data_IF_115441399045
#
_entry.id   IF_115441399045
#
_cell.length_a   1.000
_cell.length_b   1.000
_cell.length_c   1.000
_cell.angle_alpha   90.00
_cell.angle_beta   90.00
_cell.angle_gamma   90.00
#
_symmetry.space_group_name_H-M   'P 1'
#
loop_
_entity.id
_entity.type
_entity.pdbx_description
1 polymer ?
#
# COMPACT_ATOMS: atom_id res chain seq x y z
N UNK A 1 -5.61 -30.34 -23.54
CA UNK A 1 -4.99 -28.98 -23.69
C UNK A 1 -5.96 -28.25 -22.14
N UNK A 2 -5.08 -28.19 -21.17
CA UNK A 2 -6.30 -27.69 -19.73
C UNK A 2 -7.35 -26.77 -20.13
N UNK A 3 -8.36 -26.77 -19.14
CA UNK A 3 -9.59 -25.98 -19.11
C UNK A 3 -9.24 -24.80 -18.36
N UNK A 4 -9.17 -23.95 -18.75
CA UNK A 4 -8.77 -22.31 -18.73
C UNK A 4 -9.75 -21.85 -17.20
N UNK A 5 -9.00 -21.16 -16.32
CA UNK A 5 -9.39 -20.76 -15.04
C UNK A 5 -10.28 -20.14 -15.47
N UNK A 6 -11.73 -19.70 -15.20
CA UNK A 6 -12.84 -19.48 -15.73
C UNK A 6 -13.30 -18.02 -14.19
N UNK A 7 -12.56 -17.83 -13.49
CA UNK A 7 -12.64 -16.55 -12.92
C UNK A 7 -10.76 -15.68 -13.31
N UNK A 8 -10.45 -16.07 -14.64
CA UNK A 8 -9.54 -15.61 -14.77
C UNK A 8 -9.43 -13.85 -15.04
N UNK A 9 -10.70 -13.48 -15.90
CA UNK A 9 -10.87 -11.96 -15.46
C UNK A 9 -11.17 -11.47 -14.58
N UNK A 10 -11.35 -12.19 -13.48
CA UNK A 10 -12.02 -11.51 -12.26
C UNK A 10 -10.54 -11.69 -11.13
N UNK A 11 -9.62 -12.79 -11.40
CA UNK A 11 -8.05 -12.30 -11.20
C UNK A 11 -7.48 -11.26 -11.29
N UNK A 12 -7.67 -10.59 -12.70
CA UNK A 12 -6.82 -9.83 -13.71
C UNK A 12 -7.69 -8.63 -12.49
N UNK A 13 -8.70 -8.51 -12.73
CA UNK A 13 -9.37 -7.17 -12.52
C UNK A 13 -8.64 -7.19 -10.26
N UNK A 14 -8.56 -8.24 -9.72
CA UNK A 14 -8.35 -7.58 -8.42
C UNK A 14 -6.93 -7.32 -8.25
N UNK A 15 -6.09 -7.71 -9.20
CA UNK A 15 -4.67 -7.53 -9.68
C UNK A 15 -4.56 -6.36 -9.45
N UNK A 16 -5.67 -5.36 -10.46
CA UNK A 16 -5.56 -3.98 -10.74
C UNK A 16 -6.08 -3.34 -9.46
N UNK A 17 -6.74 -3.46 -9.06
CA UNK A 17 -7.46 -3.37 -7.92
C UNK A 17 -6.06 -3.07 -6.68
N UNK A 18 -5.55 -4.05 -6.32
CA UNK A 18 -4.16 -4.55 -5.24
C UNK A 18 -2.83 -3.34 -6.02
N UNK A 19 -2.81 -3.34 -7.06
CA UNK A 19 -1.95 -2.29 -7.97
C UNK A 19 -2.10 -0.74 -7.49
N UNK A 20 -3.85 -0.81 -7.82
CA UNK A 20 -4.19 0.68 -7.42
C UNK A 20 -3.93 1.29 -5.71
N UNK A 21 -4.26 0.14 -4.92
CA UNK A 21 -3.96 0.52 -3.27
C UNK A 21 -2.67 0.75 -3.19
N UNK A 22 -1.93 -0.29 -3.52
CA UNK A 22 0.01 0.03 -4.08
C UNK A 22 -0.14 1.28 -3.73
N UNK A 23 -0.58 2.10 -4.83
CA UNK A 23 0.05 3.33 -5.67
C UNK A 23 -0.39 4.70 -4.44
N UNK A 24 -1.75 4.17 -3.92
CA UNK A 24 -2.39 4.70 -3.12
C UNK A 24 -1.63 5.30 -1.97
N UNK A 25 -1.35 3.76 -1.26
CA UNK A 25 -0.57 4.00 0.00
C UNK A 25 0.85 4.41 -0.13
N UNK A 26 1.94 4.34 -1.45
CA UNK A 26 3.05 4.60 -1.85
C UNK A 26 2.69 6.52 -1.71
N UNK A 27 1.64 7.14 -2.41
CA UNK A 27 1.68 8.80 -2.65
C UNK A 27 1.24 9.08 -1.06
N UNK A 28 0.21 8.09 -0.14
CA UNK A 28 0.01 8.92 0.92
C UNK A 28 1.50 8.56 2.28
N UNK A 29 2.11 7.69 1.40
CA UNK A 29 3.40 7.84 2.58
C UNK A 29 4.57 8.83 2.10
N UNK A 30 4.60 8.92 0.77
CA UNK A 30 5.20 10.13 0.50
C UNK A 30 4.71 11.87 0.97
N UNK A 31 3.42 11.77 0.96
CA UNK A 31 2.80 13.38 1.85
C UNK A 31 3.49 13.36 2.54
N UNK A 32 3.02 11.91 3.64
CA UNK A 32 3.08 12.14 5.51
C UNK A 32 5.19 12.51 5.33
N UNK A 33 5.72 11.61 4.73
CA UNK A 33 7.21 12.04 4.67
C UNK A 33 7.36 13.18 4.68
N UNK A 34 6.55 14.30 3.44
CA UNK A 34 7.35 15.62 3.10
C UNK A 34 6.43 16.48 4.11
N UNK A 35 5.09 16.40 4.89
CA UNK A 35 4.41 16.95 6.12
C UNK A 35 5.41 16.81 7.25
N UNK A 36 6.59 15.31 7.84
CA UNK A 36 7.22 15.10 8.59
C UNK A 36 8.49 16.11 8.36
N UNK A 37 9.26 16.66 6.95
CA UNK A 37 10.24 17.31 6.91
C UNK A 37 9.85 18.62 7.24
N UNK A 38 8.46 18.77 6.80
CA UNK A 38 8.01 20.34 7.04
C UNK A 38 7.85 20.31 8.49
N UNK A 39 7.71 19.77 9.02
CA UNK A 39 7.07 20.08 10.67
C UNK A 39 8.59 20.39 11.26
N UNK A 40 9.61 19.44 10.86
CA UNK A 40 10.56 19.46 11.54
C UNK A 40 11.70 20.77 11.11
N UNK A 41 11.42 21.33 10.04
CA UNK A 41 12.19 22.73 9.46
C UNK A 41 11.52 23.69 10.23
N UNK A 42 10.02 23.68 10.15
CA UNK A 42 9.23 24.73 11.10
C UNK A 42 9.53 24.86 12.45
N UNK A 43 9.55 23.55 13.18
CA UNK A 43 9.89 23.49 14.91
C UNK A 43 11.52 24.01 14.77
N UNK A 44 12.65 23.56 13.68
CA UNK A 44 13.55 23.88 14.04
C UNK A 44 14.00 25.47 13.50
N UNK A 45 13.01 26.40 12.83
CA UNK A 45 12.80 27.84 12.44
C UNK A 45 12.26 28.62 13.96
N UNK A 46 11.09 27.68 14.29
CA UNK A 46 10.13 28.79 15.41
C UNK A 46 11.47 28.67 17.05
N UNK A 47 12.55 27.57 17.16
CA UNK A 47 13.37 27.44 18.41
C UNK A 47 14.08 28.24 18.13
N UNK A 48 14.97 28.39 16.85
CA UNK A 48 16.19 29.55 16.51
C UNK A 48 15.49 30.93 16.75
N UNK A 49 13.89 31.12 15.92
CA UNK A 49 13.01 32.50 16.21
C UNK A 49 12.98 32.81 17.34
N UNK A 50 12.74 32.12 18.29
CA UNK A 50 12.38 32.35 20.03
C UNK A 50 13.77 32.42 20.49
N UNK A 51 14.95 31.45 20.04
CA UNK A 51 16.49 31.86 20.65
C UNK A 51 16.85 33.36 20.25
N UNK A 52 16.47 34.01 19.41
CA UNK A 52 17.31 35.02 18.64
C UNK A 52 16.24 35.96 19.35
N UNK A 53 14.96 36.09 19.27
CA UNK A 53 13.89 36.71 20.29
C UNK A 53 15.23 37.35 21.75
N UNK A 54 14.86 35.88 22.45
CA UNK A 54 15.44 35.84 23.83
C UNK A 54 17.10 37.18 23.77
N UNK A 55 17.82 36.78 23.12
CA UNK A 55 19.05 37.65 22.79
C UNK A 55 19.10 38.86 22.37
N UNK A 56 18.40 39.27 22.06
CA UNK A 56 18.14 40.58 21.08
C UNK A 56 17.36 41.42 22.21
N UNK A 57 15.87 40.57 23.20
CA UNK A 57 15.35 41.44 24.04
C UNK A 57 16.26 41.65 24.84
N UNK A 58 17.55 41.13 25.25
CA UNK A 58 18.92 41.10 26.42
C UNK A 58 19.92 42.56 25.67
N UNK A 59 19.83 42.48 24.41
CA UNK A 59 20.55 43.47 23.96
C UNK A 59 20.46 44.99 23.64
N UNK A 60 18.36 44.86 24.18
CA UNK A 60 17.63 46.31 23.70
C UNK A 60 17.13 46.04 22.72
N UNK A 61 15.72 45.58 22.87
CA UNK A 61 15.19 45.91 21.47
C UNK A 61 14.18 47.22 21.65
N UNK A 62 14.20 47.38 20.19
CA UNK A 62 12.39 49.06 20.55
C UNK A 62 11.15 48.39 20.34
N UNK A 63 10.15 48.79 21.00
CA UNK A 63 9.03 48.39 21.57
C UNK A 63 8.45 47.74 19.77
N UNK A 64 8.85 48.72 18.82
CA UNK A 64 8.52 48.35 17.35
C UNK A 64 8.75 46.99 17.36
N UNK A 65 9.77 46.26 17.78
CA UNK A 65 11.37 45.07 17.37
C UNK A 65 10.22 43.97 17.94
N UNK A 66 10.21 44.22 19.35
CA UNK A 66 9.34 43.34 20.13
C UNK A 66 7.98 43.41 19.61
N UNK A 67 7.34 43.84 19.27
CA UNK A 67 5.86 43.98 18.80
C UNK A 67 6.20 42.82 17.21
N UNK A 68 6.78 43.11 16.56
CA UNK A 68 7.58 42.49 15.17
C UNK A 68 7.68 40.95 15.34
N UNK A 69 8.35 40.91 16.41
CA UNK A 69 8.84 39.53 16.84
C UNK A 69 7.81 38.63 17.28
N UNK A 70 7.08 39.26 18.44
CA UNK A 70 5.90 38.81 18.89
C UNK A 70 4.71 38.28 17.83
N UNK A 71 4.70 39.26 17.04
CA UNK A 71 3.55 38.57 15.76
C UNK A 71 4.23 37.36 14.84
N UNK A 72 5.73 37.44 14.50
CA UNK A 72 6.16 36.46 13.88
C UNK A 72 5.86 35.24 14.41
N UNK A 73 6.39 35.35 15.89
CA UNK A 73 6.48 34.04 16.84
C UNK A 73 4.91 33.03 16.64
N UNK A 74 3.99 34.21 17.08
CA UNK A 74 2.91 33.40 17.00
C UNK A 74 2.04 33.17 15.52
N UNK A 75 2.96 33.35 14.56
CA UNK A 75 2.43 33.10 13.37
C UNK A 75 3.08 31.99 13.23
N UNK A 76 4.50 31.38 13.55
CA UNK A 76 5.02 30.71 13.34
C UNK A 76 4.34 29.24 14.16
N UNK A 77 4.20 29.70 15.23
CA UNK A 77 3.18 28.55 16.29
C UNK A 77 2.31 28.24 15.54
N UNK A 78 1.23 29.01 14.56
CA UNK A 78 0.15 29.23 13.93
C UNK A 78 0.04 27.71 12.99
N UNK A 79 1.02 28.36 12.50
CA UNK A 79 1.77 27.52 11.00
C UNK A 79 2.01 26.02 11.55
N UNK A 80 2.57 26.11 12.58
CA UNK A 80 3.28 24.81 12.80
C UNK A 80 2.20 23.66 13.53
N UNK A 81 1.19 24.40 14.16
CA UNK A 81 -0.34 23.55 14.79
C UNK A 81 -1.32 23.37 13.60
N UNK A 82 -0.62 24.07 12.09
CA UNK A 82 -1.77 23.65 11.10
C UNK A 82 -1.01 22.48 10.35
N UNK A 83 0.28 22.60 10.68
CA UNK A 83 0.83 21.26 9.95
C UNK A 83 0.94 20.02 10.81
N UNK A 84 1.31 20.05 12.20
CA UNK A 84 0.94 19.13 13.20
C UNK A 84 -0.68 18.14 12.77
N UNK A 85 -1.74 19.34 12.50
CA UNK A 85 -3.25 18.37 12.42
C UNK A 85 -3.33 18.11 10.68
N UNK A 86 -2.61 18.20 9.95
CA UNK A 86 -2.66 18.10 8.53
C UNK A 86 -1.89 16.69 8.84
N UNK A 87 -0.60 16.70 9.49
CA UNK A 87 0.30 15.67 9.80
C UNK A 87 -1.06 14.16 10.23
N UNK A 88 -1.68 14.64 11.88
CA UNK A 88 -2.51 14.29 11.87
C UNK A 88 -3.41 12.90 11.05
N UNK A 89 -4.09 14.23 9.98
CA UNK A 89 -4.61 13.57 8.97
C UNK A 89 -3.99 12.75 7.85
N UNK A 90 -2.86 12.91 7.63
CA UNK A 90 -2.30 12.28 6.93
C UNK A 90 -1.47 10.59 7.72
N UNK A 91 -1.34 10.57 9.02
CA UNK A 91 -1.43 9.46 9.20
C UNK A 91 -2.53 8.60 9.37
N UNK A 92 -3.99 9.38 9.52
CA UNK A 92 -5.24 8.46 9.76
C UNK A 92 -5.01 7.94 8.39
N UNK A 93 -4.94 8.83 7.05
CA UNK A 93 -4.76 8.40 5.72
C UNK A 93 -4.07 7.01 5.29
N UNK A 94 -2.73 7.24 5.61
CA UNK A 94 -1.78 6.04 5.66
C UNK A 94 -2.84 4.85 6.33
N UNK A 95 -3.25 5.12 7.61
CA UNK A 95 -3.79 3.72 8.20
C UNK A 95 -4.98 2.94 7.50
N UNK A 96 -5.58 4.08 6.80
CA UNK A 96 -6.99 4.01 5.97
C UNK A 96 -6.18 2.77 4.53
N UNK A 97 -5.06 3.31 3.90
CA UNK A 97 -4.71 3.00 2.72
C UNK A 97 -3.87 1.32 3.05
N UNK A 98 -3.62 1.18 3.93
CA UNK A 98 -2.51 0.28 4.90
C UNK A 98 -3.93 -1.28 5.04
N UNK A 99 -5.23 -0.83 5.09
CA UNK A 99 -6.14 -1.83 5.25
C UNK A 99 -6.58 -2.11 4.14
N UNK A 100 -6.75 -1.19 3.22
CA UNK A 100 -7.54 -1.06 1.99
C UNK A 100 -6.55 -1.92 0.99
N UNK A 101 -5.18 -1.82 1.16
CA UNK A 101 -4.23 -3.00 0.77
C UNK A 101 -4.37 -4.01 1.36
N UNK A 102 -4.39 -4.20 2.64
CA UNK A 102 -4.29 -5.87 2.91
C UNK A 102 -6.24 -6.38 2.85
N UNK A 103 -7.09 -5.63 2.60
CA UNK A 103 -8.53 -6.12 1.66
C UNK A 103 -8.42 -6.54 0.57
N UNK A 104 -7.70 -5.96 -0.62
CA UNK A 104 -7.44 -5.67 -1.69
C UNK A 104 -6.69 -7.12 -2.06
N UNK A 105 -5.41 -7.43 -1.24
CA UNK A 105 -4.30 -8.67 -1.32
C UNK A 105 -4.97 -9.72 -0.96
N UNK A 106 -5.91 -9.88 0.12
CA UNK A 106 -6.83 -10.95 0.31
C UNK A 106 -7.58 -11.58 -0.45
N UNK A 107 -8.64 -10.22 -0.70
CA UNK A 107 -9.26 -11.12 -2.03
C UNK A 107 -8.61 -11.41 -3.23
N UNK A 108 -7.49 -11.06 -3.85
CA UNK A 108 -7.08 -11.33 -4.79
C UNK A 108 -6.30 -12.70 -4.50
N UNK A 109 -6.16 -12.99 -2.92
CA UNK A 109 -5.72 -14.32 -2.58
C UNK A 109 -6.11 -15.51 -2.41
N UNK A 110 -7.85 -14.72 -2.00
CA UNK A 110 -9.06 -16.08 -2.45
C UNK A 110 -9.03 -16.65 -3.71
N UNK A 111 -9.20 -15.60 -5.03
CA UNK A 111 -9.14 -16.05 -6.38
C UNK A 111 -8.17 -17.24 -6.72
N UNK A 112 -7.03 -16.61 -6.36
CA UNK A 112 -5.72 -17.22 -6.60
C UNK A 112 -5.71 -18.76 -6.27
N UNK A 113 -5.96 -18.96 -4.56
CA UNK A 113 -6.36 -20.03 -4.41
C UNK A 113 -7.27 -21.01 -5.20
N UNK A 114 -8.57 -20.50 -5.36
CA UNK A 114 -9.56 -21.54 -6.72
C UNK A 114 -8.80 -21.54 -7.73
N UNK A 115 -7.81 -20.60 -8.39
CA UNK A 115 -7.18 -20.87 -9.52
C UNK A 115 -6.24 -22.39 -9.43
N UNK A 116 -5.52 -22.34 -8.26
CA UNK A 116 -5.04 -23.82 -7.72
C UNK A 116 -5.51 -24.82 -7.48
N UNK A 117 -7.03 -24.90 -6.62
CA UNK A 117 -7.44 -25.95 -6.77
C UNK A 117 -7.75 -26.54 -8.14
N UNK A 118 -8.33 -25.65 -9.29
CA UNK A 118 -9.12 -26.10 -9.85
C UNK A 118 -7.38 -26.28 -11.40
N UNK A 119 -6.49 -26.35 -11.01
CA UNK A 119 -5.42 -26.74 -11.61
C UNK A 119 -5.40 -27.88 -11.36
N UNK A 120 -5.08 -28.43 -9.78
CA UNK A 120 -4.78 -29.58 -8.85
C UNK A 120 -6.11 -30.72 -9.73
N UNK A 121 -7.06 -30.41 -9.75
CA UNK A 121 -8.28 -30.94 -10.18
C UNK A 121 -8.31 -31.21 -11.78
N UNK A 122 -7.91 -30.03 -12.30
CA UNK A 122 -7.30 -30.85 -14.11
C UNK A 122 -6.74 -31.55 -13.88
N UNK A 123 -5.50 -31.63 -13.06
CA UNK A 123 -4.44 -32.13 -13.51
C UNK A 123 -4.61 -33.79 -13.28
N UNK A 124 -5.36 -33.89 -11.92
CA UNK A 124 -5.92 -35.09 -11.59
C UNK A 124 -7.00 -36.09 -12.62
N UNK A 125 -7.88 -35.48 -13.04
CA UNK A 125 -8.61 -35.53 -14.17
C UNK A 125 -8.14 -36.25 -15.80
N UNK A 126 -6.83 -35.43 -15.97
CA UNK A 126 -6.03 -35.52 -16.99
C UNK A 126 -5.36 -37.01 -16.58
N UNK A 127 -4.28 -37.48 -15.81
CA UNK A 127 -4.24 -38.33 -15.14
C UNK A 127 -4.91 -39.99 -15.29
N UNK A 128 -6.00 -39.59 -14.41
CA UNK A 128 -6.94 -40.35 -14.65
C UNK A 128 -7.31 -41.22 -16.32
N UNK A 129 -7.93 -40.13 -16.89
CA UNK A 129 -7.95 -40.21 -18.58
C UNK A 129 -6.84 -41.05 -19.43
N UNK A 130 -5.70 -40.52 -18.85
CA UNK A 130 -4.21 -41.05 -19.37
C UNK A 130 -4.58 -43.01 -18.70
N UNK A 131 -4.46 -42.87 -17.45
CA UNK A 131 -4.25 -44.34 -17.36
C UNK A 131 -5.95 -45.48 -17.63
N UNK A 132 -6.78 -44.75 -17.88
CA UNK A 132 -7.73 -45.77 -18.35
C UNK A 132 -7.59 -45.81 -19.94
N UNK A 133 -7.25 -44.53 -20.76
CA UNK A 133 -7.01 -44.94 -22.09
C UNK A 133 -5.30 -45.99 -22.01
N UNK A 134 -4.40 -45.90 -21.39
CA UNK A 134 -3.18 -46.97 -21.21
C UNK A 134 -3.75 -48.50 -20.73
N UNK A 135 -5.00 -48.21 -20.29
CA UNK A 135 -5.28 -49.62 -19.62
C UNK A 135 -5.95 -50.49 -20.75
N UNK A 136 -6.71 -49.47 -21.69
CA UNK A 136 -7.50 -49.63 -22.64
C UNK A 136 -6.68 -50.29 -24.00
N UNK A 137 -5.76 -49.63 -24.49
CA UNK A 137 -4.32 -50.13 -25.00
C UNK A 137 -3.54 -51.65 -25.00
N UNK A 138 -3.54 -51.64 -23.32
CA UNK A 138 -3.01 -52.76 -22.65
C UNK A 138 -3.96 -54.11 -23.01
N UNK A 139 -5.00 -54.03 -23.01
CA UNK A 139 -6.50 -55.04 -22.81
C UNK A 139 -6.36 -54.97 -24.81
N UNK A 140 -6.32 -54.38 -25.39
CA UNK A 140 -6.34 -54.68 -27.21
C UNK A 140 -4.98 -55.09 -27.20
N UNK A 141 -3.94 -54.81 -27.00
CA UNK A 141 -2.56 -55.42 -27.50
C UNK A 141 -2.80 -56.65 -26.84
N UNK A 142 -3.35 -57.57 -26.02
CA UNK A 142 -3.49 -58.35 -24.98
C UNK A 142 -4.92 -59.46 -25.85
N UNK A 143 -4.98 -58.98 -26.60
CA UNK A 143 -6.48 -59.40 -27.26
C UNK A 143 -5.81 -59.77 -28.96
N UNK A 144 -5.11 -59.19 -29.23
CA UNK A 144 -4.50 -58.88 -30.67
C UNK A 144 -3.54 -59.63 -30.58
N UNK A 145 -3.00 -59.97 -29.71
CA UNK A 145 -1.66 -61.36 -29.90
C UNK A 145 -2.33 -62.56 -29.78
N UNK A 146 -3.26 -63.05 -29.91
CA UNK A 146 -3.92 -64.41 -30.37
C UNK A 146 -3.98 -65.27 -31.42
N UNK A 147 -3.61 -64.14 -32.30
CA UNK A 147 -3.90 -64.13 -33.96
C UNK A 147 -2.28 -65.97 -34.41
#
# INVERSE_FOLDING_TARGET
MGKAFKLQSVLNYRQIIERKAQQVLARALTRQGDLMAQLARQRAELDYLTSDFENRKRQGLSMADLNLYRSHIRYSEQQLRSLEKEFEQSNAEVCKCREELMRSCQDRRMVEKLKQKQAVQTRRENLHRENLSLDEIALRERQGGLA
#
